data_IF_484617985988
#
_entry.id   IF_484617985988
#
_cell.length_a   1.000
_cell.length_b   1.000
_cell.length_c   1.000
_cell.angle_alpha   90.00
_cell.angle_beta   90.00
_cell.angle_gamma   90.00
#
_symmetry.space_group_name_H-M   'P 1'
#
loop_
_entity.id
_entity.type
_entity.pdbx_description
1 polymer ?
#
# COMPACT_ATOMS: atom_id res chain seq x y z
N UNK A 1 1.04 -0.14 -17.65
CA UNK A 1 0.09 -1.34 -17.22
C UNK A 1 -0.02 -2.00 -17.95
N UNK A 2 -0.06 -3.56 -17.04
CA UNK A 2 -0.92 -4.65 -18.13
C UNK A 2 -2.34 -4.29 -18.17
N UNK A 3 -2.46 -4.51 -19.50
CA UNK A 3 -4.34 -3.84 -19.18
C UNK A 3 -5.20 -5.30 -19.98
N UNK A 4 -4.16 -6.54 -19.76
CA UNK A 4 -4.75 -7.77 -19.89
C UNK A 4 -6.21 -7.96 -19.36
N UNK A 5 -7.53 -8.04 -19.94
CA UNK A 5 -8.59 -8.33 -19.61
C UNK A 5 -8.62 -9.58 -19.04
N UNK A 6 -7.80 -11.13 -19.18
CA UNK A 6 -7.79 -12.40 -18.29
C UNK A 6 -7.12 -12.12 -17.15
N UNK A 7 -6.58 -11.37 -17.04
CA UNK A 7 -5.55 -11.04 -15.80
C UNK A 7 -6.49 -10.42 -15.10
N UNK A 8 -7.59 -9.74 -15.47
CA UNK A 8 -8.46 -8.91 -14.35
C UNK A 8 -9.47 -10.07 -13.98
N UNK A 9 -10.09 -10.85 -14.91
CA UNK A 9 -10.98 -11.76 -14.55
C UNK A 9 -10.45 -12.95 -13.60
N UNK A 10 -8.75 -13.31 -13.89
CA UNK A 10 -7.97 -14.11 -13.07
C UNK A 10 -7.95 -13.30 -11.34
N UNK A 11 -7.83 -12.17 -11.68
CA UNK A 11 -7.67 -11.54 -10.13
C UNK A 11 -9.24 -11.79 -9.29
N UNK A 12 -10.02 -11.00 -10.10
CA UNK A 12 -11.37 -11.10 -9.08
C UNK A 12 -12.33 -12.19 -8.85
N UNK A 13 -11.90 -13.42 -9.70
CA UNK A 13 -11.42 -14.65 -9.33
C UNK A 13 -10.84 -15.59 -8.20
N UNK A 14 -9.51 -14.67 -7.93
CA UNK A 14 -8.24 -15.10 -7.06
C UNK A 14 -9.35 -13.96 -5.46
N UNK A 15 -9.32 -12.98 -5.83
CA UNK A 15 -10.16 -11.83 -4.58
C UNK A 15 -11.48 -13.09 -4.44
N UNK A 16 -12.07 -13.44 -4.77
CA UNK A 16 -13.70 -14.14 -4.82
C UNK A 16 -13.17 -15.14 -3.42
N UNK A 17 -12.23 -15.89 -4.26
CA UNK A 17 -11.72 -17.55 -3.30
C UNK A 17 -11.18 -17.21 -1.68
N UNK A 18 -10.17 -16.03 -1.96
CA UNK A 18 -9.61 -15.23 -1.01
C UNK A 18 -10.61 -15.21 0.37
N UNK A 19 -11.92 -14.36 0.11
CA UNK A 19 -12.53 -13.49 0.57
C UNK A 19 -13.39 -14.72 1.05
N UNK A 20 -14.03 -16.05 0.53
CA UNK A 20 -14.71 -16.75 0.78
C UNK A 20 -13.91 -17.68 2.20
N UNK A 21 -12.61 -18.14 1.79
CA UNK A 21 -11.79 -18.56 2.61
C UNK A 21 -11.46 -17.95 3.77
N UNK A 22 -11.53 -16.75 4.06
CA UNK A 22 -11.57 -15.85 5.42
C UNK A 22 -12.64 -15.88 5.65
N UNK A 23 -14.26 -15.93 5.01
CA UNK A 23 -15.08 -15.54 5.60
C UNK A 23 -15.36 -17.16 6.53
N UNK A 24 -15.10 -18.38 5.73
CA UNK A 24 -14.93 -19.37 6.18
C UNK A 24 -14.37 -19.68 7.79
N UNK A 25 -13.45 -19.12 7.91
CA UNK A 25 -12.25 -19.58 8.75
C UNK A 25 -12.17 -18.55 9.81
N UNK A 26 -13.34 -17.52 9.93
CA UNK A 26 -13.77 -16.41 10.51
C UNK A 26 -15.08 -15.97 10.89
N UNK A 27 -15.72 -17.29 10.83
CA UNK A 27 -17.40 -17.26 10.54
C UNK A 27 -18.12 -16.30 11.83
N UNK A 28 -17.46 -16.73 12.76
CA UNK A 28 -17.90 -16.44 14.11
C UNK A 28 -17.58 -14.86 14.48
N UNK A 29 -16.19 -14.42 13.63
CA UNK A 29 -15.82 -12.99 13.56
C UNK A 29 -16.42 -12.16 12.92
N UNK A 30 -17.29 -12.59 11.77
CA UNK A 30 -17.73 -11.94 10.70
C UNK A 30 -18.86 -10.19 11.59
N UNK A 31 -18.12 -9.37 10.84
CA UNK A 31 -18.97 -8.14 11.37
C UNK A 31 -20.51 -8.44 11.44
N UNK A 32 -21.48 -8.05 12.07
CA UNK A 32 -22.53 -7.60 12.88
C UNK A 32 -23.22 -9.07 12.58
N UNK A 33 -22.63 -10.64 12.97
CA UNK A 33 -22.97 -11.67 13.13
C UNK A 33 -23.40 -12.08 11.17
N UNK A 34 -22.84 -11.34 10.51
CA UNK A 34 -23.18 -11.74 8.79
C UNK A 34 -23.40 -12.80 8.29
N UNK A 35 -23.69 -13.40 7.30
CA UNK A 35 -23.28 -14.65 6.78
C UNK A 35 -21.99 -14.77 5.57
N UNK A 36 -21.56 -15.72 5.68
CA UNK A 36 -20.29 -15.87 4.76
C UNK A 36 -20.54 -15.11 3.38
N UNK A 37 -21.74 -15.26 2.68
CA UNK A 37 -21.99 -14.37 1.67
C UNK A 37 -22.36 -13.39 1.83
N UNK A 38 -23.22 -13.11 2.67
CA UNK A 38 -22.93 -11.14 2.87
C UNK A 38 -21.91 -10.53 3.04
N UNK A 39 -21.13 -11.16 4.05
CA UNK A 39 -19.79 -10.94 3.68
C UNK A 39 -18.78 -10.87 2.85
N UNK A 40 -18.51 -11.98 1.65
CA UNK A 40 -18.37 -11.73 0.32
C UNK A 40 -18.92 -10.79 -0.16
N UNK A 41 -19.95 -10.61 -0.47
CA UNK A 41 -20.68 -9.75 -1.50
C UNK A 41 -20.35 -8.29 -1.19
N UNK A 42 -21.19 -7.77 -0.19
CA UNK A 42 -20.52 -6.21 0.88
C UNK A 42 -18.65 -6.18 0.31
N UNK A 43 -17.78 -7.15 0.68
CA UNK A 43 -16.29 -6.81 0.15
C UNK A 43 -16.24 -6.76 -1.14
N UNK A 44 -17.01 -7.77 -1.77
CA UNK A 44 -17.04 -7.16 -3.39
C UNK A 44 -17.41 -6.26 -3.72
N UNK A 45 -18.24 -5.43 -3.38
CA UNK A 45 -19.04 -4.28 -3.79
C UNK A 45 -18.22 -3.13 -3.42
N UNK A 46 -17.23 -3.43 -2.67
CA UNK A 46 -16.06 -2.26 -2.25
C UNK A 46 -14.96 -2.40 -3.39
N UNK A 47 -14.60 -3.34 -3.77
CA UNK A 47 -13.79 -3.69 -4.58
C UNK A 47 -14.19 -3.21 -5.93
N UNK A 48 -13.58 -2.52 -6.32
CA UNK A 48 -13.56 -1.99 -7.98
C UNK A 48 -12.11 -2.25 -8.84
N UNK A 49 -11.71 -3.27 -9.40
CA UNK A 49 -10.69 -3.10 -10.01
C UNK A 49 -10.73 -3.13 -11.65
N UNK A 50 -9.72 -1.90 -12.02
CA UNK A 50 -9.24 -1.60 -12.82
C UNK A 50 -8.38 -1.20 -13.67
N UNK A 51 -8.14 -1.45 -14.61
CA UNK A 51 -6.88 -1.73 -16.33
C UNK A 51 -6.36 0.07 -16.16
N UNK A 52 -6.86 1.38 -15.97
CA UNK A 52 -6.24 2.35 -16.34
C UNK A 52 -6.52 3.26 -15.04
N UNK A 53 -5.04 3.66 -14.65
CA UNK A 53 -5.48 5.10 -13.86
C UNK A 53 -6.31 6.30 -13.72
N UNK A 54 -6.70 6.10 -14.79
CA UNK A 54 -7.84 7.76 -15.04
C UNK A 54 -9.22 7.59 -14.32
N UNK A 55 -9.23 6.01 -13.99
CA UNK A 55 -9.94 5.58 -13.12
C UNK A 55 -10.03 6.10 -11.65
N UNK A 56 -8.97 6.17 -11.16
CA UNK A 56 -8.44 6.14 -9.63
C UNK A 56 -8.35 8.07 -9.47
N UNK A 57 -9.12 9.07 -9.85
CA UNK A 57 -8.80 10.26 -9.83
C UNK A 57 -9.84 10.74 -8.98
N UNK A 58 -10.67 10.38 -8.11
CA UNK A 58 -11.06 10.74 -6.79
C UNK A 58 -10.63 9.88 -5.58
N UNK A 59 -9.19 9.32 -5.58
CA UNK A 59 -8.26 8.72 -4.41
C UNK A 59 -7.98 9.74 -3.80
N UNK A 60 -8.38 9.66 -2.04
CA UNK A 60 -8.06 10.64 -1.46
C UNK A 60 -6.63 9.86 -1.11
N UNK A 61 -6.40 8.49 -0.70
CA UNK A 61 -4.74 8.03 -0.99
C UNK A 61 -4.81 6.83 -1.64
N UNK A 62 -3.77 6.68 -1.92
CA UNK A 62 -3.07 5.56 -3.21
C UNK A 62 -2.03 5.07 -2.71
N UNK A 63 -2.11 3.52 -2.71
CA UNK A 63 -0.80 2.84 -2.18
C UNK A 63 -0.30 1.97 -3.19
N UNK A 64 0.91 2.14 -3.46
CA UNK A 64 2.16 1.73 -4.39
C UNK A 64 2.65 0.67 -3.72
N UNK A 65 2.52 -0.44 -4.51
CA UNK A 65 2.71 -1.57 -4.38
C UNK A 65 3.01 -2.60 -5.74
N UNK A 66 3.81 -1.82 -6.57
CA UNK A 66 4.50 -2.37 -7.90
C UNK A 66 5.73 -3.16 -7.97
N UNK A 67 6.48 -3.20 -9.00
CA UNK A 67 7.47 -3.87 -9.04
C UNK A 67 8.72 -2.92 -8.69
N UNK A 68 9.61 -3.45 -7.94
CA UNK A 68 10.74 -2.10 -7.31
C UNK A 68 12.02 -1.82 -8.31
N UNK A 69 11.53 -1.05 -9.12
CA UNK A 69 11.86 -0.27 -10.29
C UNK A 69 11.78 1.42 -10.19
N UNK A 70 12.77 1.87 -9.89
CA UNK A 70 12.47 3.51 -9.63
C UNK A 70 11.89 3.95 -10.92
N UNK A 71 12.46 4.34 -11.97
CA UNK A 71 12.15 4.48 -13.43
C UNK A 71 10.47 4.18 -13.68
N UNK A 72 9.88 2.99 -12.98
CA UNK A 72 8.92 2.49 -13.44
C UNK A 72 7.59 3.34 -12.29
N UNK A 73 8.59 3.07 -10.85
CA UNK A 73 7.83 4.06 -9.71
C UNK A 73 7.11 5.66 -10.32
N UNK A 74 8.92 6.15 -10.51
CA UNK A 74 8.50 8.03 -11.32
C UNK A 74 7.65 7.95 -12.40
N UNK A 75 7.04 6.88 -13.22
CA UNK A 75 6.30 7.09 -14.50
C UNK A 75 5.08 6.94 -13.89
N UNK A 76 5.06 5.76 -12.98
CA UNK A 76 3.42 5.76 -12.71
C UNK A 76 2.81 6.78 -11.39
N UNK A 77 3.48 7.09 -10.73
CA UNK A 77 3.55 8.53 -9.24
C UNK A 77 3.73 9.86 -10.23
N UNK A 78 3.86 9.80 -11.60
CA UNK A 78 3.61 11.23 -12.58
C UNK A 78 2.38 10.91 -13.30
N UNK A 79 1.71 9.41 -13.52
CA UNK A 79 0.87 9.95 -14.40
C UNK A 79 -0.02 9.83 -13.11
N UNK A 80 -0.15 9.04 -11.38
CA UNK A 80 -0.89 9.28 -10.78
C UNK A 80 -1.03 11.12 -10.32
N UNK A 81 -0.33 11.65 -10.16
CA UNK A 81 0.05 13.48 -9.27
C UNK A 81 -0.90 13.88 -10.70
N UNK A 82 -0.87 13.89 -11.54
CA UNK A 82 -1.67 14.48 -12.68
C UNK A 82 -3.34 14.03 -12.86
N UNK A 83 -3.43 12.71 -12.36
CA UNK A 83 -5.22 12.17 -12.56
C UNK A 83 -5.71 12.64 -10.93
N UNK A 84 -4.64 12.66 -10.13
CA UNK A 84 -5.72 12.60 -8.48
C UNK A 84 -5.79 13.35 -8.49
N UNK A 85 -6.66 14.21 -7.52
CA UNK A 85 -6.48 15.35 -6.89
C UNK A 85 -5.31 16.07 -6.06
N UNK A 86 -5.56 17.56 -5.94
CA UNK A 86 -4.24 17.98 -5.31
C UNK A 86 -3.58 17.61 -4.09
N UNK A 87 -4.74 17.19 -3.15
CA UNK A 87 -4.90 16.86 -2.19
C UNK A 87 -4.92 15.58 -1.52
N UNK A 88 -4.40 14.51 -2.39
CA UNK A 88 -4.47 13.61 -2.57
C UNK A 88 -2.94 12.76 -1.80
N UNK A 89 -2.93 11.75 -0.94
CA UNK A 89 -1.65 11.56 -0.31
C UNK A 89 -1.60 10.14 -1.09
N UNK A 90 0.10 10.22 -0.99
CA UNK A 90 0.45 8.42 -1.60
C UNK A 90 1.13 7.51 -0.54
N UNK A 91 1.25 6.26 -0.57
CA UNK A 91 1.70 5.71 0.52
C UNK A 91 2.80 4.52 -0.78
N UNK A 92 4.00 4.13 -0.65
CA UNK A 92 4.53 3.54 -1.14
C UNK A 92 4.93 2.21 -0.08
N UNK A 93 5.26 0.98 -0.72
CA UNK A 93 5.29 -0.22 -0.31
C UNK A 93 6.69 -0.32 -0.40
N UNK A 94 7.93 0.77 -1.10
CA UNK A 94 8.97 0.02 -1.34
C UNK A 94 9.39 -0.03 -0.40
N UNK A 95 10.48 -1.17 -0.26
CA UNK A 95 11.65 -1.39 0.61
C UNK A 95 13.09 -1.16 0.61
N UNK A 96 13.33 -0.57 -0.55
CA UNK A 96 14.63 0.06 -0.91
C UNK A 96 14.83 1.07 -1.47
N UNK A 97 13.99 1.87 -2.25
CA UNK A 97 13.76 3.26 -2.99
C UNK A 97 13.75 3.69 -1.85
N UNK A 98 14.62 5.10 -1.73
CA UNK A 98 14.21 5.98 -1.07
C UNK A 98 13.44 7.23 -1.44
N UNK A 99 12.42 7.88 -0.64
CA UNK A 99 11.31 8.43 -0.54
C UNK A 99 11.43 10.06 -1.39
N UNK A 100 12.74 10.26 -0.62
CA UNK A 100 13.23 11.25 -1.25
C UNK A 100 13.39 11.34 -2.37
N UNK A 101 14.40 10.35 -3.09
CA UNK A 101 14.21 10.58 -4.60
C UNK A 101 13.10 10.39 -5.54
N UNK A 102 12.01 9.67 -4.62
CA UNK A 102 10.85 9.84 -5.82
C UNK A 102 9.77 11.05 -5.86
N UNK A 103 9.94 11.86 -4.21
CA UNK A 103 9.40 13.01 -4.52
C UNK A 103 10.09 14.12 -4.91
N UNK A 104 11.40 14.09 -5.72
CA UNK A 104 11.88 15.35 -6.10
C UNK A 104 12.50 14.52 -7.43
N UNK A 105 12.04 13.23 -8.14
CA UNK A 105 11.89 13.50 -9.42
C UNK A 105 10.36 13.62 -9.80
N UNK A 106 9.32 13.35 -9.29
CA UNK A 106 7.72 13.58 -9.08
C UNK A 106 7.39 14.58 -8.75
N UNK A 107 7.67 15.56 -7.49
CA UNK A 107 7.33 16.53 -7.32
C UNK A 107 6.04 16.11 -6.62
N UNK A 108 5.82 15.51 -5.60
CA UNK A 108 4.25 15.27 -4.96
C UNK A 108 4.30 16.28 -3.91
N UNK A 109 5.33 17.44 -3.33
CA UNK A 109 5.26 18.37 -2.42
C UNK A 109 5.05 17.75 -1.17
N UNK A 110 5.42 16.70 -0.44
CA UNK A 110 5.82 16.13 0.52
C UNK A 110 4.44 15.16 1.06
N UNK A 111 3.54 15.38 -0.16
CA UNK A 111 2.61 14.01 -0.19
C UNK A 111 2.59 12.81 0.38
N UNK A 112 4.28 12.81 0.03
CA UNK A 112 4.74 10.81 -0.08
C UNK A 112 4.88 10.40 1.07
N UNK A 113 4.70 8.62 1.79
CA UNK A 113 4.95 8.87 2.47
C UNK A 113 5.55 7.40 2.81
N UNK A 114 6.25 6.54 2.93
CA UNK A 114 6.55 4.77 3.18
C UNK A 114 5.54 4.05 4.12
N UNK A 115 4.82 3.17 3.77
CA UNK A 115 3.82 2.58 4.24
C UNK A 115 4.44 1.01 4.02
N UNK A 116 5.79 0.21 4.63
CA UNK A 116 6.03 -0.89 4.10
C UNK A 116 5.14 -1.76 5.10
N UNK A 117 4.07 -2.79 4.64
CA UNK A 117 3.77 -4.39 4.79
C UNK A 117 4.62 -5.20 4.64
N UNK A 118 4.78 -6.18 6.07
CA UNK A 118 5.61 -7.10 6.23
C UNK A 118 4.76 -8.46 5.04
N UNK A 119 4.95 -9.21 4.62
CA UNK A 119 4.56 -10.33 3.86
C UNK A 119 4.22 -11.38 4.98
N UNK A 120 2.62 -12.26 4.91
CA UNK A 120 1.63 -11.85 4.21
C UNK A 120 0.89 -10.36 5.06
N UNK A 121 0.39 -8.96 4.44
CA UNK A 121 0.27 -7.77 5.21
C UNK A 121 -1.08 -8.31 5.77
N UNK A 122 -1.94 -9.24 5.40
CA UNK A 122 -2.88 -9.30 6.51
C UNK A 122 -2.93 -10.40 7.60
N UNK A 123 -1.72 -10.71 7.70
CA UNK A 123 -1.42 -11.64 8.98
C UNK A 123 -0.49 -11.08 9.62
N UNK A 124 0.86 -10.66 9.07
CA UNK A 124 1.74 -9.59 9.67
C UNK A 124 0.74 -8.12 10.37
N UNK A 125 1.82 -8.21 11.61
CA UNK A 125 1.06 -6.86 12.68
C UNK A 125 1.90 -5.55 12.45
N UNK A 126 3.16 -5.68 12.20
CA UNK A 126 4.01 -4.92 11.56
C UNK A 126 4.30 -4.22 10.04
N UNK A 127 4.37 -2.47 10.49
CA UNK A 127 3.86 -1.92 9.37
C UNK A 127 5.23 -0.83 9.26
N UNK A 128 5.81 -0.54 8.92
CA UNK A 128 7.18 0.62 9.04
C UNK A 128 6.95 2.13 8.48
N UNK A 129 6.79 2.51 9.35
CA UNK A 129 6.47 4.09 8.52
C UNK A 129 8.03 4.28 8.51
N UNK A 130 8.17 5.04 6.77
CA UNK A 130 9.34 5.81 6.42
C UNK A 130 8.71 7.09 6.56
N UNK A 131 9.67 8.12 7.53
CA UNK A 131 9.31 9.60 7.20
C UNK A 131 10.09 10.11 6.29
N UNK A 132 9.93 11.16 5.06
CA UNK A 132 10.94 11.77 4.07
C UNK A 132 11.28 13.05 4.81
N UNK A 133 12.46 13.10 4.79
CA UNK A 133 12.96 14.49 4.89
C UNK A 133 11.81 15.56 4.76
N UNK A 134 11.16 16.07 3.04
CA UNK A 134 10.11 16.59 3.33
C UNK A 134 9.25 15.91 3.04
N UNK A 135 8.26 16.45 4.07
CA UNK A 135 7.01 15.42 4.26
C UNK A 135 5.48 16.48 4.55
N UNK A 136 4.63 16.33 4.21
CA UNK A 136 3.24 17.14 4.84
C UNK A 136 3.14 16.98 6.07
N UNK A 137 2.69 18.24 7.63
CA UNK A 137 2.89 17.69 8.55
C UNK A 137 2.04 17.02 9.27
N UNK A 138 0.83 16.73 8.64
CA UNK A 138 -0.29 16.47 8.79
C UNK A 138 -0.49 14.46 8.53
N UNK A 139 0.47 14.36 7.53
CA UNK A 139 0.71 13.11 6.75
C UNK A 139 1.31 11.73 7.76
N UNK A 140 2.06 11.75 8.71
CA UNK A 140 2.89 11.37 9.56
C UNK A 140 1.39 11.17 10.51
N UNK A 141 0.86 11.75 11.16
CA UNK A 141 -0.13 11.18 12.11
C UNK A 141 -1.64 11.03 11.66
N UNK A 142 -1.67 10.77 10.39
CA UNK A 142 -2.56 10.49 9.54
C UNK A 142 -2.48 8.50 8.97
N UNK A 143 -1.14 8.57 8.56
CA UNK A 143 -0.63 7.30 8.37
C UNK A 143 -0.56 6.67 10.26
N UNK A 144 -0.15 6.64 11.28
CA UNK A 144 -0.54 6.42 12.38
C UNK A 144 -1.33 5.70 12.70
N UNK A 145 -2.86 6.86 12.64
CA UNK A 145 -4.09 6.62 12.96
C UNK A 145 -4.92 5.77 11.59
N UNK A 146 -4.65 5.73 10.77
CA UNK A 146 -4.34 4.35 9.70
C UNK A 146 -3.75 3.08 10.19
N UNK A 147 -2.71 2.76 10.57
CA UNK A 147 -1.99 2.00 11.09
C UNK A 147 -2.81 1.17 12.45
N UNK A 148 -3.60 2.43 13.24
CA UNK A 148 -4.42 1.46 14.08
C UNK A 148 -5.74 0.82 13.88
N UNK A 149 -5.89 2.08 12.65
CA UNK A 149 -7.91 1.15 12.42
C UNK A 149 -6.98 0.03 11.35
N UNK A 150 -6.31 -0.05 10.77
CA UNK A 150 -5.66 -1.68 10.21
C UNK A 150 -5.69 -3.07 11.46
N UNK A 151 -5.34 -2.21 12.39
CA UNK A 151 -4.81 -3.60 13.29
C UNK A 151 -3.49 -3.87 13.41
N UNK A 152 -2.45 -3.00 13.03
CA UNK A 152 -1.11 -2.57 13.06
C UNK A 152 -0.29 -2.15 13.88
N UNK A 153 0.97 -2.25 13.92
CA UNK A 153 1.52 -2.07 15.15
C UNK A 153 2.70 -1.34 14.05
N UNK A 154 2.58 0.47 14.09
CA UNK A 154 3.41 1.15 13.59
C UNK A 154 4.86 1.02 14.42
N UNK A 155 5.85 0.92 13.41
CA UNK A 155 7.41 0.96 14.01
C UNK A 155 8.19 2.24 12.45
N UNK A 156 8.60 2.99 13.61
CA UNK A 156 9.39 3.98 12.85
C UNK A 156 10.40 3.17 12.28
N UNK A 157 10.93 3.44 10.70
CA UNK A 157 12.14 3.46 9.73
C UNK A 157 12.53 4.71 9.58
N UNK A 158 13.73 5.00 9.16
CA UNK A 158 14.26 6.39 8.29
C UNK A 158 14.10 5.77 6.85
N UNK A 159 14.78 6.98 6.27
CA UNK A 159 14.33 7.04 4.98
C UNK A 159 15.96 6.90 4.21
N UNK A 160 16.40 5.38 3.73
CA UNK A 160 17.77 4.91 3.44
C UNK A 160 17.31 3.30 3.29
N UNK A 161 18.67 3.04 1.89
CA UNK A 161 17.68 1.96 1.20
C UNK A 161 18.20 0.91 2.15
N UNK A 162 17.33 0.00 2.01
CA UNK A 162 17.46 -1.21 2.74
C UNK A 162 16.76 -0.84 4.30
N UNK A 163 15.29 -0.60 4.57
CA UNK A 163 14.86 -0.58 6.01
C UNK A 163 14.60 -2.06 6.80
N UNK A 164 14.43 -1.53 8.07
CA UNK A 164 14.80 -2.21 9.08
C UNK A 164 14.77 -4.24 9.02
N UNK A 165 13.95 -4.38 7.95
CA UNK A 165 13.78 -5.77 7.84
C UNK A 165 14.85 -6.31 6.98
N UNK A 166 15.28 -5.52 6.03
CA UNK A 166 16.93 -6.07 4.92
C UNK A 166 17.95 -5.32 5.80
N UNK A 167 18.13 -4.39 6.14
CA UNK A 167 19.31 -3.51 6.92
C UNK A 167 20.17 -4.31 7.63
N UNK A 168 18.93 -4.89 8.93
CA UNK A 168 19.96 -5.99 9.47
C UNK A 168 20.70 -6.66 9.23
N UNK A 169 20.21 -7.68 8.00
CA UNK A 169 21.01 -8.42 7.42
C UNK A 169 21.89 -8.37 6.30
N UNK A 170 22.08 -6.78 5.90
CA UNK A 170 23.54 -6.42 5.39
C UNK A 170 24.19 -6.23 6.00
N UNK A 171 23.42 -5.57 7.56
CA UNK A 171 24.80 -4.93 8.32
C UNK A 171 25.70 -6.29 9.27
N UNK A 172 24.73 -7.44 9.19
CA UNK A 172 26.04 -8.46 10.04
C UNK A 172 26.39 -9.16 8.90
N UNK A 173 26.27 -9.00 7.85
CA UNK A 173 27.50 -9.51 7.19
C UNK A 173 28.41 -8.55 6.58
N UNK A 174 28.55 -7.46 6.70
CA UNK A 174 29.37 -6.64 6.45
C UNK A 174 30.33 -5.88 8.09
N UNK A 175 29.86 -6.14 8.86
CA UNK A 175 30.62 -6.04 10.00
C UNK A 175 30.74 -6.83 11.01
N UNK A 176 30.07 -8.52 10.50
CA UNK A 176 30.47 -9.42 11.21
C UNK A 176 31.57 -10.30 10.81
#
# INVERSE_FOLDING_TARGET
MDSDPAALDGLQNFLSKKKKKYAQKNAAALPGGSSETDFVDTMMSLLHPVTSLEKVGGARMVFEAILEKLDLKVKVFNQLKSTCAPDTYFFSNTSSIPLKELDEQVGLDGRIIGFHFYNPPAVQRLVELIIPERVQPELPALSRELGKRLGKIIIPSNDVAGFIGNGHFMRDGLYG
#
